data_IF_872072674582
#
_entry.id   IF_872072674582
#
_cell.length_a   1.000
_cell.length_b   1.000
_cell.length_c   1.000
_cell.angle_alpha   90.00
_cell.angle_beta   90.00
_cell.angle_gamma   90.00
#
_symmetry.space_group_name_H-M   'P 1'
#
loop_
_entity.id
_entity.type
_entity.pdbx_description
1 polymer ?
#
# COMPACT_ATOMS: atom_id res chain seq x y z
N UNK A 1 1.72 24.21 -17.42
CA UNK A 1 2.49 23.22 -17.21
C UNK A 1 2.11 22.56 -18.63
N UNK A 2 3.62 22.22 -19.42
CA UNK A 2 3.12 21.47 -20.67
C UNK A 2 3.24 20.27 -20.66
N UNK A 3 2.63 19.23 -21.36
CA UNK A 3 2.32 17.95 -21.99
C UNK A 3 3.62 17.86 -22.44
N UNK A 4 4.58 16.71 -21.61
CA UNK A 4 5.58 15.82 -22.39
C UNK A 4 4.97 14.38 -22.74
N UNK A 5 4.27 13.67 -22.32
CA UNK A 5 3.74 12.51 -22.52
C UNK A 5 1.91 12.62 -22.19
N UNK A 6 1.12 11.90 -22.84
CA UNK A 6 -0.25 11.22 -22.46
C UNK A 6 -0.33 10.11 -22.21
N UNK A 7 -0.65 9.53 -21.15
CA UNK A 7 -0.60 8.25 -20.85
C UNK A 7 -1.83 7.67 -20.80
N UNK A 8 -3.28 8.48 -20.72
CA UNK A 8 -4.55 8.28 -20.71
C UNK A 8 -5.32 10.09 -21.09
N UNK A 9 -6.71 9.66 -21.06
CA UNK A 9 -7.61 10.62 -21.29
C UNK A 9 -7.56 11.63 -19.74
N UNK A 10 -7.19 11.10 -18.78
CA UNK A 10 -7.51 12.19 -17.53
C UNK A 10 -5.80 11.93 -17.14
N UNK A 11 -4.93 11.09 -17.53
CA UNK A 11 -3.53 11.36 -17.07
C UNK A 11 -2.65 12.09 -17.92
N UNK A 12 -1.93 13.02 -17.57
CA UNK A 12 -0.71 13.16 -18.64
C UNK A 12 0.79 13.30 -17.39
N UNK A 13 2.24 12.90 -18.47
CA UNK A 13 3.61 13.36 -18.37
C UNK A 13 4.05 14.57 -18.35
N UNK A 14 4.33 15.25 -17.32
CA UNK A 14 4.98 16.78 -17.29
C UNK A 14 6.65 16.84 -16.55
N UNK A 15 7.27 17.36 -17.61
CA UNK A 15 8.57 17.71 -17.04
C UNK A 15 8.73 18.63 -16.31
N UNK A 16 9.08 19.49 -14.59
CA UNK A 16 9.40 19.91 -13.95
C UNK A 16 10.46 21.15 -14.10
N UNK A 17 10.32 22.31 -14.10
CA UNK A 17 11.58 23.12 -14.02
C UNK A 17 13.04 22.56 -13.70
N UNK A 18 13.12 21.04 -13.47
CA UNK A 18 14.56 20.48 -13.23
C UNK A 18 15.01 19.71 -14.04
N UNK A 19 13.79 19.04 -15.20
CA UNK A 19 13.35 18.19 -15.67
C UNK A 19 13.42 16.86 -14.92
N UNK A 20 12.82 17.32 -14.24
CA UNK A 20 12.21 15.90 -13.47
C UNK A 20 10.50 15.48 -13.42
N UNK A 21 10.45 14.30 -14.02
CA UNK A 21 9.18 13.77 -14.11
C UNK A 21 7.80 13.77 -13.38
N UNK A 22 6.92 14.77 -13.41
CA UNK A 22 5.45 14.74 -12.93
C UNK A 22 4.63 14.00 -13.28
N UNK A 23 3.80 13.50 -12.64
CA UNK A 23 2.45 12.68 -13.47
C UNK A 23 1.25 13.95 -12.84
N UNK A 24 0.42 14.15 -13.57
CA UNK A 24 -0.50 14.94 -13.54
C UNK A 24 -1.90 14.35 -13.98
N UNK A 25 -2.79 14.09 -12.87
CA UNK A 25 -3.82 13.72 -12.71
C UNK A 25 -5.05 14.78 -13.12
N UNK A 26 -6.06 14.60 -14.03
CA UNK A 26 -7.76 15.56 -13.71
C UNK A 26 -8.29 14.92 -14.87
N UNK A 27 -9.69 14.85 -14.38
CA UNK A 27 -11.07 13.97 -15.49
C UNK A 27 -11.05 15.20 -17.02
N UNK A 28 -10.39 14.01 -17.97
CA UNK A 28 -10.43 14.86 -19.04
C UNK A 28 -9.63 15.84 -19.47
N UNK A 29 -8.18 15.70 -18.82
CA UNK A 29 -7.05 16.36 -18.94
C UNK A 29 -6.38 16.45 -19.71
N UNK A 30 -6.00 15.25 -20.60
CA UNK A 30 -5.59 14.87 -22.03
C UNK A 30 -6.91 14.83 -23.25
N UNK A 31 -7.97 14.94 -22.74
CA UNK A 31 -8.83 15.03 -23.86
C UNK A 31 -8.88 16.40 -25.19
N UNK A 32 -8.57 15.72 -26.01
CA UNK A 32 -8.91 16.59 -27.70
C UNK A 32 -6.92 17.41 -27.18
N UNK A 33 -6.33 17.18 -26.40
CA UNK A 33 -4.86 17.71 -26.36
C UNK A 33 -3.88 16.66 -26.95
N UNK A 34 -2.72 17.12 -27.35
CA UNK A 34 -1.21 16.48 -28.05
C UNK A 34 -0.24 16.85 -27.07
N UNK A 35 0.72 16.01 -27.34
CA UNK A 35 1.82 16.32 -26.63
C UNK A 35 2.53 17.55 -27.07
N UNK A 36 3.03 17.94 -26.16
CA UNK A 36 3.48 20.22 -26.74
C UNK A 36 2.23 20.97 -25.91
N UNK A 37 1.16 20.30 -25.89
CA UNK A 37 -0.07 21.55 -25.69
C UNK A 37 0.24 21.93 -23.73
N UNK A 38 -0.42 23.04 -23.48
CA UNK A 38 -0.41 23.77 -22.16
C UNK A 38 -1.78 22.87 -21.31
N UNK A 39 -1.36 22.25 -20.30
CA UNK A 39 -2.54 22.39 -19.14
C UNK A 39 -2.90 23.22 -18.65
N UNK A 40 -4.36 23.30 -18.10
CA UNK A 40 -5.12 24.26 -17.85
C UNK A 40 -4.89 23.86 -16.05
N UNK A 41 -4.63 24.98 -15.73
CA UNK A 41 -4.69 24.74 -14.16
C UNK A 41 -5.70 24.57 -12.88
N UNK A 42 -6.83 24.39 -13.30
CA UNK A 42 -8.08 24.55 -12.84
C UNK A 42 -8.92 23.37 -13.52
N UNK A 43 -7.92 22.25 -14.07
CA UNK A 43 -8.09 20.87 -14.88
C UNK A 43 -7.40 20.02 -14.12
N UNK A 44 -6.89 20.21 -13.23
CA UNK A 44 -5.41 19.50 -12.32
C UNK A 44 -6.26 19.02 -11.60
N UNK A 45 -6.26 17.50 -11.05
CA UNK A 45 -6.72 17.40 -9.69
C UNK A 45 -6.16 16.64 -8.50
N UNK A 46 -4.79 16.37 -9.46
CA UNK A 46 -3.07 15.98 -8.07
C UNK A 46 -2.46 15.74 -9.03
N UNK A 47 -0.88 16.07 -8.56
CA UNK A 47 0.33 16.27 -8.81
C UNK A 47 1.10 15.21 -8.56
N UNK A 48 1.53 14.09 -8.63
CA UNK A 48 2.56 13.40 -8.40
C UNK A 48 4.25 13.05 -8.81
N UNK A 49 4.71 13.60 -7.36
CA UNK A 49 6.10 13.82 -7.72
C UNK A 49 6.59 12.41 -6.87
N UNK A 50 7.58 11.68 -7.51
CA UNK A 50 7.68 10.51 -7.30
C UNK A 50 9.24 10.79 -6.70
N UNK A 51 9.93 9.81 -5.47
CA UNK A 51 11.28 10.05 -5.01
C UNK A 51 12.62 9.94 -6.22
N UNK A 52 11.62 8.86 -7.53
CA UNK A 52 12.84 8.39 -8.05
C UNK A 52 12.11 8.18 -9.78
N UNK A 53 12.88 7.50 -10.40
CA UNK A 53 12.56 7.80 -12.26
C UNK A 53 12.00 6.25 -12.11
N UNK A 54 12.89 5.25 -11.80
CA UNK A 54 11.92 4.17 -11.68
C UNK A 54 10.78 4.16 -10.92
N UNK A 55 10.27 4.30 -10.16
CA UNK A 55 8.91 4.71 -9.69
C UNK A 55 8.14 5.22 -10.65
N UNK A 56 8.50 6.54 -10.91
CA UNK A 56 7.45 7.21 -12.36
C UNK A 56 7.68 6.30 -13.20
N UNK A 57 8.32 5.34 -13.85
CA UNK A 57 8.01 4.58 -14.92
C UNK A 57 7.22 3.61 -14.63
N UNK A 58 7.31 2.72 -13.19
CA UNK A 58 6.60 1.94 -12.81
C UNK A 58 4.90 2.48 -12.45
N UNK A 59 5.41 3.44 -12.28
CA UNK A 59 3.69 4.33 -11.82
C UNK A 59 2.85 4.85 -13.34
N UNK A 60 3.63 4.61 -14.01
CA UNK A 60 3.25 5.37 -15.97
C UNK A 60 2.62 4.40 -16.37
N UNK A 61 3.59 3.18 -16.64
CA UNK A 61 2.87 1.75 -16.92
C UNK A 61 1.43 1.56 -16.14
N UNK A 62 1.65 0.97 -14.65
CA UNK A 62 0.01 0.92 -14.04
C UNK A 62 -1.02 1.53 -14.51
N UNK A 63 -0.22 3.48 -14.71
CA UNK A 63 -1.86 4.25 -14.89
C UNK A 63 -2.34 4.38 -16.36
N UNK A 64 -1.70 3.71 -17.62
CA UNK A 64 -2.13 2.90 -18.74
C UNK A 64 -3.94 2.87 -18.61
N UNK A 65 -4.03 1.58 -18.14
CA UNK A 65 -5.01 0.73 -18.59
C UNK A 65 -5.84 0.85 -17.23
N UNK A 66 -5.69 1.87 -16.09
CA UNK A 66 -6.13 1.96 -14.42
C UNK A 66 -6.84 3.06 -15.12
N UNK A 67 -8.17 2.92 -14.23
CA UNK A 67 -9.29 3.84 -14.04
C UNK A 67 -8.89 4.42 -12.77
N UNK A 68 -9.11 5.82 -13.29
CA UNK A 68 -8.99 6.76 -12.68
C UNK A 68 -9.36 6.70 -10.88
N UNK A 69 -10.65 6.38 -10.61
CA UNK A 69 -11.06 6.55 -9.45
C UNK A 69 -10.55 5.59 -8.43
N UNK A 70 -9.83 4.50 -8.94
CA UNK A 70 -8.87 3.62 -8.18
C UNK A 70 -7.84 3.86 -8.31
N UNK A 71 -6.83 4.76 -8.70
CA UNK A 71 -6.06 5.82 -8.11
C UNK A 71 -6.36 7.00 -6.87
N UNK A 72 -7.66 7.61 -7.38
CA UNK A 72 -8.16 8.72 -6.63
C UNK A 72 -8.44 7.68 -4.72
N UNK A 73 -9.07 6.62 -4.89
CA UNK A 73 -9.54 5.61 -3.65
C UNK A 73 -8.19 5.23 -3.24
N UNK A 74 -6.81 4.98 -3.40
CA UNK A 74 -5.98 4.68 -2.95
C UNK A 74 -5.61 5.92 -2.76
N UNK A 75 -5.33 7.04 -2.86
CA UNK A 75 -4.78 8.31 -2.43
C UNK A 75 -5.55 8.92 -1.62
N UNK A 76 -7.16 8.44 -1.28
CA UNK A 76 -7.98 8.51 -0.10
C UNK A 76 -7.42 8.05 1.12
N UNK A 77 -7.35 6.46 0.79
CA UNK A 77 -6.96 5.73 1.50
C UNK A 77 -5.45 5.97 2.37
N UNK A 78 -4.06 6.41 1.69
CA UNK A 78 -3.22 6.98 1.87
C UNK A 78 -3.26 8.11 2.88
N UNK A 79 -4.08 8.79 1.98
CA UNK A 79 -4.31 10.13 3.16
C UNK A 79 -4.79 9.92 4.46
N UNK A 80 -5.83 9.18 4.96
CA UNK A 80 -6.16 8.43 6.20
C UNK A 80 -5.33 7.95 6.70
N UNK A 81 -4.76 6.95 6.31
CA UNK A 81 -3.23 6.75 6.94
C UNK A 81 -2.53 7.27 7.48
N UNK A 82 -2.47 8.00 6.21
CA UNK A 82 -1.14 9.41 7.15
C UNK A 82 -1.66 10.29 8.26
N UNK A 83 -3.16 10.30 8.32
CA UNK A 83 -3.26 10.95 9.59
C UNK A 83 -3.45 10.47 10.46
N UNK A 84 -4.22 8.92 10.63
CA UNK A 84 -4.04 8.31 11.75
C UNK A 84 -2.67 7.81 12.19
N UNK A 85 -2.03 7.64 11.39
CA UNK A 85 -0.12 7.04 11.94
C UNK A 85 0.37 8.15 12.31
N UNK A 86 0.54 9.23 11.67
CA UNK A 86 1.27 10.42 11.96
C UNK A 86 2.79 10.24 11.53
N UNK A 87 3.01 8.90 10.55
CA UNK A 87 4.30 8.49 10.13
C UNK A 87 4.48 9.02 8.95
N UNK A 88 5.04 9.36 8.05
CA UNK A 88 5.58 9.51 6.95
C UNK A 88 5.35 8.02 5.97
N UNK A 89 5.11 7.43 4.63
CA UNK A 89 5.04 6.49 3.85
C UNK A 89 5.50 6.71 2.98
N UNK A 90 5.66 5.36 2.60
CA UNK A 90 6.99 5.26 1.37
C UNK A 90 5.95 5.94 0.02
N UNK A 91 6.21 6.10 -0.55
CA UNK A 91 6.01 6.99 -1.99
C UNK A 91 5.34 5.65 -2.82
N UNK A 92 6.17 4.25 -2.60
CA UNK A 92 5.69 3.34 -3.54
C UNK A 92 4.31 2.87 -3.23
N UNK A 93 3.78 3.11 -1.64
CA UNK A 93 2.86 2.80 -1.81
C UNK A 93 1.07 3.08 -2.31
N UNK A 94 1.55 4.15 -3.33
CA UNK A 94 0.78 4.68 -4.08
C UNK A 94 0.58 3.72 -5.27
N UNK A 95 2.05 3.47 -5.80
CA UNK A 95 1.65 2.29 -6.72
C UNK A 95 1.23 0.72 -6.45
N UNK A 96 1.55 0.29 -5.63
CA UNK A 96 1.42 -1.10 -4.82
C UNK A 96 -0.39 -1.14 -4.22
N UNK A 97 -0.73 -0.05 -3.47
CA UNK A 97 -2.25 0.08 -3.48
C UNK A 97 -3.28 -0.04 -4.48
N UNK A 98 -2.57 1.23 -5.43
CA UNK A 98 -3.57 0.81 -6.27
C UNK A 98 -3.85 -0.03 -7.46
N UNK A 99 -2.23 -0.56 -7.13
CA UNK A 99 -2.52 -2.25 -8.02
C UNK A 99 -3.26 -3.18 -7.27
N UNK A 100 -3.28 -3.03 -5.92
CA UNK A 100 -3.83 -4.25 -5.19
C UNK A 100 -5.20 -4.03 -5.05
N UNK A 101 -5.88 -2.72 -4.84
CA UNK A 101 -7.51 -2.31 -4.76
C UNK A 101 -7.86 -2.63 -6.11
N UNK A 102 -7.48 -2.62 -7.76
CA UNK A 102 -7.79 -3.20 -8.87
C UNK A 102 -7.96 -4.12 -8.97
N UNK A 103 -6.94 -5.04 -8.50
CA UNK A 103 -6.61 -6.49 -8.88
C UNK A 103 -7.68 -7.25 -7.90
N UNK A 104 -7.81 -6.49 -6.29
CA UNK A 104 -9.06 -7.19 -5.66
C UNK A 104 -10.33 -6.88 -6.08
N UNK A 105 -10.50 -5.67 -6.41
CA UNK A 105 -12.19 -5.83 -7.24
C UNK A 105 -12.17 -6.33 -8.58
N UNK A 106 -11.36 -6.89 -9.48
CA UNK A 106 -11.34 -7.61 -10.17
C UNK A 106 -11.82 -8.86 -9.91
N UNK A 107 -11.14 -9.55 -9.22
CA UNK A 107 -11.04 -10.82 -8.49
C UNK A 107 -12.28 -10.86 -7.68
N UNK A 108 -12.85 -10.14 -7.04
CA UNK A 108 -14.47 -10.19 -6.17
C UNK A 108 -15.69 -9.85 -7.32
N UNK A 109 -15.38 -9.14 -8.55
CA UNK A 109 -16.07 -9.16 -9.79
C UNK A 109 -16.40 -10.79 -10.75
N UNK A 110 -15.64 -10.99 -10.22
CA UNK A 110 -15.10 -12.36 -10.94
C UNK A 110 -15.38 -13.54 -10.41
N UNK A 111 -15.80 -13.66 -8.57
CA UNK A 111 -16.54 -14.04 -8.15
C UNK A 111 -15.19 -14.54 -7.02
N UNK A 112 -14.07 -14.70 -7.30
CA UNK A 112 -13.01 -15.00 -6.57
C UNK A 112 -12.92 -14.83 -5.40
N UNK A 113 -12.92 -15.39 -4.31
CA UNK A 113 -12.81 -14.94 -2.53
C UNK A 113 -11.76 -15.16 -2.28
N UNK A 114 -10.76 -14.74 -2.14
CA UNK A 114 -9.21 -14.51 -1.74
C UNK A 114 -9.23 -14.65 0.29
N UNK A 115 -9.34 -16.14 0.73
CA UNK A 115 -9.02 -15.82 1.98
C UNK A 115 -7.18 -15.43 2.42
N UNK A 116 -7.59 -14.81 3.91
CA UNK A 116 -6.43 -14.32 4.25
C UNK A 116 -6.20 -15.11 5.68
N UNK A 117 -5.06 -15.75 5.51
CA UNK A 117 -4.52 -17.01 6.09
C UNK A 117 -4.02 -16.43 7.23
N UNK A 118 -3.57 -15.15 7.24
CA UNK A 118 -2.89 -14.69 8.72
C UNK A 118 -3.73 -13.47 9.22
N UNK A 119 -5.12 -13.46 8.73
CA UNK A 119 -5.91 -12.10 9.18
C UNK A 119 -6.00 -11.98 10.59
N UNK A 120 -5.82 -13.17 11.36
CA UNK A 120 -5.88 -12.80 13.00
C UNK A 120 -4.58 -12.13 13.49
N UNK A 121 -3.38 -12.87 12.82
CA UNK A 121 -2.22 -12.41 13.36
C UNK A 121 -2.17 -11.14 12.84
N UNK A 122 -2.29 -10.54 11.42
CA UNK A 122 -2.20 -9.07 11.21
C UNK A 122 -3.31 -8.21 12.36
N UNK A 123 -4.49 -8.91 12.55
CA UNK A 123 -5.38 -7.75 13.64
C UNK A 123 -4.29 -7.55 14.85
N UNK A 124 -3.87 -8.76 14.89
CA UNK A 124 -2.79 -9.13 16.55
C UNK A 124 -1.63 -7.94 16.53
N UNK A 125 -0.70 -7.91 15.13
CA UNK A 125 0.51 -7.24 15.09
C UNK A 125 0.66 -6.17 14.22
N UNK A 126 -0.62 -5.44 13.62
CA UNK A 126 -1.23 -4.05 12.50
C UNK A 126 -1.81 -3.75 13.16
N UNK A 127 -2.24 -3.78 14.28
CA UNK A 127 -3.81 -3.37 14.68
C UNK A 127 -4.40 -2.10 14.15
N UNK A 128 -3.30 -1.33 14.10
CA UNK A 128 -3.51 0.54 13.74
C UNK A 128 -3.63 -0.09 11.90
N UNK A 129 -2.94 -0.10 11.74
CA UNK A 129 -3.19 -0.72 10.48
C UNK A 129 -4.19 -1.23 9.64
N UNK A 130 -4.59 -2.47 10.26
CA UNK A 130 -6.17 -3.44 10.06
C UNK A 130 -7.22 -2.26 10.41
N UNK A 131 -7.14 -1.39 11.40
CA UNK A 131 -8.44 -0.57 11.36
C UNK A 131 -8.28 0.49 10.35
N UNK A 132 -6.80 0.47 9.89
CA UNK A 132 -7.30 1.97 8.80
C UNK A 132 -7.17 0.93 7.55
N UNK A 133 -7.51 -0.27 7.16
CA UNK A 133 -7.83 -1.44 6.37
C UNK A 133 -8.72 -1.60 6.18
N UNK A 134 -9.82 -1.58 7.41
CA UNK A 134 -11.06 -1.87 7.62
C UNK A 134 -12.06 -0.56 6.68
N UNK A 135 -11.43 0.79 7.25
CA UNK A 135 -11.80 1.85 6.67
C UNK A 135 -11.59 2.03 5.36
N UNK A 136 -10.53 1.22 4.68
CA UNK A 136 -10.26 1.42 3.48
C UNK A 136 -11.39 0.81 2.73
N UNK A 137 -12.00 -0.47 3.20
CA UNK A 137 -13.22 -0.78 2.62
C UNK A 137 -14.30 -0.06 2.08
N UNK A 138 -14.41 0.39 3.30
CA UNK A 138 -15.83 1.38 3.49
C UNK A 138 -15.09 2.36 2.13
N UNK A 139 -14.46 2.72 1.92
CA UNK A 139 -13.88 4.08 1.18
C UNK A 139 -13.90 3.41 -0.18
N UNK A 140 -13.56 2.31 -0.79
CA UNK A 140 -13.60 1.37 -1.87
C UNK A 140 -15.24 1.19 -2.55
N UNK A 141 -15.69 0.58 -0.90
CA UNK A 141 -17.52 0.57 -1.20
C UNK A 141 -18.00 1.91 -1.69
N UNK A 142 -17.70 2.85 -0.93
CA UNK A 142 -18.44 4.43 -1.32
C UNK A 142 -18.18 4.57 -2.84
N UNK A 143 -16.65 4.57 -3.35
CA UNK A 143 -16.41 4.85 -4.43
C UNK A 143 -16.64 4.04 -5.73
N UNK A 144 -16.08 2.87 -5.61
CA UNK A 144 -16.29 1.64 -6.65
C UNK A 144 -17.47 0.82 -6.10
N UNK A 145 -18.50 1.07 -5.42
CA UNK A 145 -19.79 0.09 -5.32
C UNK A 145 -19.47 -1.21 -5.39
N UNK A 146 -18.47 -1.26 -4.65
CA UNK A 146 -18.08 -2.97 -4.15
C UNK A 146 -17.89 -3.55 -3.05
N UNK A 147 -18.73 -4.27 -1.98
CA UNK A 147 -18.18 -4.88 -1.00
C UNK A 147 -17.37 -6.18 -0.53
N UNK A 148 -15.80 -5.40 -0.27
CA UNK A 148 -14.51 -6.51 -0.64
C UNK A 148 -14.73 -7.17 1.28
N UNK A 149 -14.39 -8.18 0.98
CA UNK A 149 -14.24 -9.04 2.34
C UNK A 149 -13.29 -8.32 3.07
N UNK A 150 -13.13 -8.60 4.45
CA UNK A 150 -12.43 -8.38 5.82
C UNK A 150 -11.24 -8.84 5.29
N UNK A 151 -10.99 -10.17 4.59
CA UNK A 151 -9.60 -10.67 4.17
C UNK A 151 -8.93 -9.96 3.25
N UNK A 152 -9.60 -8.53 2.91
CA UNK A 152 -9.05 -7.42 1.95
C UNK A 152 -7.98 -6.29 3.12
N UNK A 153 -9.10 -5.85 4.06
CA UNK A 153 -8.29 -5.01 5.22
C UNK A 153 -6.81 -5.68 5.39
N UNK A 154 -6.73 -6.60 6.24
CA UNK A 154 -5.68 -7.47 6.37
C UNK A 154 -5.08 -7.50 5.28
N UNK A 155 -4.51 -7.73 4.06
CA UNK A 155 -3.83 -7.70 2.78
C UNK A 155 -3.43 -6.12 2.91
N UNK A 156 -4.49 -4.78 2.99
CA UNK A 156 -4.39 -3.36 3.12
C UNK A 156 -3.34 -3.02 3.95
N UNK A 157 -3.89 -3.07 5.33
CA UNK A 157 -3.40 -3.29 6.42
C UNK A 157 -1.40 -3.60 5.94
N UNK A 158 -1.28 -5.04 5.45
CA UNK A 158 0.44 -5.09 5.47
C UNK A 158 1.04 -4.40 3.97
N UNK A 159 0.23 -3.97 3.05
CA UNK A 159 0.92 -2.59 2.11
C UNK A 159 1.44 -1.67 3.09
N UNK A 160 0.52 -1.31 3.87
CA UNK A 160 0.60 0.33 4.68
C UNK A 160 2.00 -0.04 5.97
N UNK A 161 1.72 -1.21 5.96
CA UNK A 161 2.68 -1.71 7.14
C UNK A 161 3.97 -1.70 6.88
N UNK A 162 3.74 -2.53 5.43
CA UNK A 162 5.46 -2.25 4.28
C UNK A 162 5.93 -0.87 3.90
N UNK A 163 5.08 0.16 4.18
CA UNK A 163 5.31 1.35 3.57
C UNK A 163 5.80 2.10 4.61
N UNK A 164 5.64 1.39 6.17
CA UNK A 164 6.47 1.93 7.00
C UNK A 164 7.71 1.42 7.36
N UNK A 165 8.17 0.59 6.37
CA UNK A 165 9.86 0.33 6.59
C UNK A 165 10.57 0.69 5.42
N UNK A 166 11.47 1.44 6.18
CA UNK A 166 12.35 1.63 5.02
C UNK A 166 13.37 1.15 4.12
N UNK A 167 12.29 -0.03 4.02
CA UNK A 167 13.56 -1.18 2.96
C UNK A 167 12.60 -2.13 2.39
N UNK A 168 12.70 -1.55 1.07
CA UNK A 168 12.18 -2.03 -0.23
C UNK A 168 12.13 -3.47 -0.48
N UNK A 169 12.65 -4.34 0.19
CA UNK A 169 12.48 -6.34 -0.35
C UNK A 169 12.32 -6.30 0.87
N UNK A 170 11.71 -6.23 1.99
CA UNK A 170 11.08 -6.96 2.95
C UNK A 170 9.45 -7.15 2.94
N UNK A 171 9.26 -7.84 3.01
CA UNK A 171 7.72 -8.32 2.87
C UNK A 171 7.00 -8.92 4.33
N UNK A 172 6.39 -7.74 5.46
CA UNK A 172 6.00 -7.61 5.98
C UNK A 172 5.09 -8.89 6.25
N UNK A 173 4.32 -9.42 5.24
CA UNK A 173 3.46 -10.98 5.06
C UNK A 173 4.85 -12.75 5.85
N UNK A 174 5.40 -12.19 5.03
CA UNK A 174 6.59 -13.16 5.14
C UNK A 174 7.80 -13.20 7.06
N UNK A 175 7.73 -12.21 7.21
CA UNK A 175 7.76 -11.41 8.64
C UNK A 175 6.87 -12.14 9.88
N UNK A 176 5.44 -12.10 9.40
CA UNK A 176 4.35 -12.45 10.01
C UNK A 176 4.20 -14.01 10.07
N UNK A 177 4.63 -14.46 8.79
CA UNK A 177 4.57 -15.84 8.86
C UNK A 177 5.46 -16.56 9.95
N UNK A 178 6.82 -15.91 9.63
CA UNK A 178 8.17 -16.74 10.38
C UNK A 178 7.39 -16.49 12.15
N UNK A 179 6.61 -14.93 12.43
CA UNK A 179 6.31 -15.22 13.67
C UNK A 179 5.56 -15.98 14.51
N UNK A 180 4.16 -16.39 13.57
CA UNK A 180 3.12 -17.33 13.68
C UNK A 180 3.80 -18.48 13.95
N UNK A 181 5.04 -19.11 13.04
CA UNK A 181 5.23 -19.96 13.49
C UNK A 181 5.92 -20.24 14.50
N UNK A 182 6.99 -19.00 14.98
CA UNK A 182 7.64 -19.26 16.42
C UNK A 182 6.81 -19.03 17.66
N UNK A 183 5.57 -18.38 17.14
CA UNK A 183 4.31 -18.42 18.21
C UNK A 183 4.08 -19.79 18.44
N UNK A 184 3.64 -20.55 17.01
CA UNK A 184 3.14 -21.94 17.45
C UNK A 184 4.23 -22.74 17.94
N UNK A 185 5.21 -23.27 17.78
CA UNK A 185 6.51 -23.91 18.39
C UNK A 185 6.13 -24.02 19.71
N UNK A 186 6.66 -22.28 20.57
CA UNK A 186 6.01 -22.15 21.99
C UNK A 186 5.02 -22.52 22.33
N UNK A 187 4.45 -22.63 21.78
CA UNK A 187 2.94 -22.65 22.67
C UNK A 187 2.70 -24.34 22.29
N UNK A 188 3.22 -24.87 21.21
CA UNK A 188 2.73 -26.47 21.48
C UNK A 188 4.11 -27.04 22.40
N UNK A 189 4.99 -26.66 22.53
CA UNK A 189 6.10 -27.38 22.94
C UNK A 189 5.79 -27.11 24.72
N UNK A 190 5.54 -25.97 25.23
CA UNK A 190 5.38 -25.79 26.58
C UNK A 190 4.04 -26.45 26.84
N UNK A 191 3.01 -26.60 25.78
CA UNK A 191 1.83 -26.52 26.29
C UNK A 191 0.72 -25.43 26.63
N UNK A 192 1.18 -24.46 26.74
CA UNK A 192 0.46 -23.27 27.16
C UNK A 192 -0.41 -22.87 25.94
N UNK A 193 -1.07 -21.28 26.71
CA UNK A 193 -1.66 -20.27 25.85
C UNK A 193 -1.31 -18.89 26.41
N UNK A 194 -1.22 -17.66 25.40
CA UNK A 194 -0.97 -16.77 25.62
C UNK A 194 -1.59 -16.04 26.55
N UNK A 195 -1.51 -15.45 27.03
CA UNK A 195 -2.42 -14.07 27.54
C UNK A 195 -1.94 -13.13 26.09
N UNK A 196 -2.87 -12.24 25.38
CA UNK A 196 -2.81 -11.43 24.83
C UNK A 196 -2.46 -10.15 24.66
N UNK A 197 -2.99 -9.90 26.03
CA UNK A 197 -3.12 -7.95 26.47
C UNK A 197 -2.01 -8.71 27.40
N UNK A 198 -1.22 -9.14 28.20
CA UNK A 198 -0.26 -9.17 28.93
C UNK A 198 0.86 -8.51 28.35
N UNK A 199 1.92 -7.40 29.00
CA UNK A 199 3.07 -6.92 28.82
C UNK A 199 4.25 -7.94 28.42
N UNK A 200 4.30 -8.58 28.92
CA UNK A 200 5.42 -9.84 28.67
C UNK A 200 4.48 -10.80 27.08
N UNK A 201 3.61 -10.94 26.95
CA UNK A 201 3.23 -11.28 25.46
C UNK A 201 3.58 -10.06 24.37
N UNK A 202 3.11 -8.79 24.50
CA UNK A 202 3.85 -8.06 24.00
C UNK A 202 5.50 -7.87 23.57
N UNK A 203 5.81 -7.45 24.64
CA UNK A 203 7.37 -7.78 24.81
C UNK A 203 8.04 -8.87 24.02
N UNK A 204 7.26 -10.06 24.11
CA UNK A 204 7.90 -10.97 23.30
C UNK A 204 7.33 -11.55 21.79
N UNK A 205 6.36 -10.80 21.62
CA UNK A 205 6.31 -10.43 20.28
C UNK A 205 6.83 -9.58 19.51
N UNK A 206 7.11 -8.13 20.53
CA UNK A 206 8.00 -7.25 19.51
C UNK A 206 9.46 -8.04 19.06
N UNK A 207 10.09 -8.81 20.36
CA UNK A 207 11.53 -9.69 20.04
C UNK A 207 11.00 -10.26 18.95
N UNK A 208 10.43 -11.02 18.44
CA UNK A 208 10.10 -12.14 17.51
C UNK A 208 10.02 -11.12 16.13
N UNK A 209 9.39 -10.25 16.24
CA UNK A 209 8.63 -9.29 15.15
C UNK A 209 10.84 -8.87 14.50
N UNK A 210 11.05 -8.66 15.22
CA UNK A 210 12.78 -7.98 15.53
C UNK A 210 13.66 -8.81 14.64
N UNK A 211 13.59 -9.94 15.10
CA UNK A 211 14.49 -11.23 14.82
C UNK A 211 13.69 -11.67 13.82
N UNK A 212 12.56 -12.09 13.38
CA UNK A 212 12.08 -12.48 11.58
C UNK A 212 12.25 -11.14 10.76
N UNK A 213 12.31 -9.67 11.25
CA UNK A 213 12.65 -8.66 10.27
C UNK A 213 14.67 -8.91 9.67
N UNK A 214 15.13 -9.51 10.99
CA UNK A 214 16.45 -9.46 10.77
C UNK A 214 16.87 -10.77 9.72
N UNK A 215 16.04 -11.77 10.29
CA UNK A 215 16.19 -13.29 9.77
C UNK A 215 16.27 -13.12 7.90
N UNK A 216 14.85 -12.91 7.94
CA UNK A 216 14.17 -12.09 6.03
C UNK A 216 14.99 -10.96 6.03
N UNK A 217 15.81 -10.35 6.70
CA UNK A 217 16.52 -9.31 5.40
C UNK A 217 18.00 -9.64 5.62
N UNK A 218 18.32 -10.75 6.04
CA UNK A 218 20.19 -11.06 6.28
C UNK A 218 21.16 -10.50 6.99
N UNK A 219 20.67 -9.33 7.43
CA UNK A 219 21.41 -8.43 8.57
C UNK A 219 21.49 -8.77 9.73
N UNK A 220 23.16 -9.21 9.73
CA UNK A 220 23.45 -9.10 10.84
C UNK A 220 24.42 -7.79 11.33
N UNK A 221 24.20 -7.88 12.98
CA UNK A 221 24.73 -7.26 13.49
C UNK A 221 26.77 -7.57 13.24
N UNK A 222 27.61 -6.87 12.85
CA UNK A 222 29.14 -6.60 13.30
C UNK A 222 29.29 -6.19 14.49
N UNK A 223 29.67 -7.62 15.39
CA UNK A 223 30.09 -7.23 16.33
C UNK A 223 31.27 -6.15 16.51
N UNK A 224 31.36 -5.01 17.15
CA UNK A 224 32.80 -4.47 16.98
C UNK A 224 33.35 -4.51 17.90
#
# INVERSE_FOLDING_TARGET
MIIYKILNNNVVLILDKNDEEQIVMGRGIAYKKRVGDEIEENMIDKVFTLSDKNMTNKFTELLKDMPLDYVEVADEIIKYAKLQLGKRLNDNLIISLSDHIKTAVERHLDGINMKNFLLWDIKRFYKDEFVIGLEALKIIEKRIDVDLPEDEAGFIAIHIANSLMDESLTNMYDITKVMQEILNIVKYNLSITFDEESVYFYRFVTHIKFFSQRHITGKTFDDE
#
